data_IF_973256853427
#
_entry.id   IF_973256853427
#
_cell.length_a   1.000
_cell.length_b   1.000
_cell.length_c   1.000
_cell.angle_alpha   90.00
_cell.angle_beta   90.00
_cell.angle_gamma   90.00
#
_symmetry.space_group_name_H-M   'P 1'
#
loop_
_entity.id
_entity.type
_entity.pdbx_description
1 polymer ?
#
# COMPACT_ATOMS: atom_id res chain seq x y z
N UNK A 1 7.62 -5.40 -21.56
CA UNK A 1 6.70 -4.36 -21.21
C UNK A 1 7.83 -2.77 -22.11
N UNK A 2 7.26 -2.83 -23.25
CA UNK A 2 7.86 -1.51 -23.90
C UNK A 2 7.62 -0.29 -23.85
N UNK A 3 7.57 0.38 -22.83
CA UNK A 3 7.24 2.08 -21.97
C UNK A 3 7.86 2.78 -21.29
N UNK A 4 8.92 2.16 -20.99
CA UNK A 4 9.98 3.11 -20.69
C UNK A 4 9.44 3.50 -19.00
N UNK A 5 8.76 2.70 -18.30
CA UNK A 5 8.37 3.24 -16.87
C UNK A 5 9.00 2.33 -15.41
N UNK A 6 9.22 3.01 -14.98
CA UNK A 6 10.01 2.74 -13.42
C UNK A 6 9.34 2.26 -12.83
N UNK A 7 7.90 2.33 -12.46
CA UNK A 7 6.82 2.58 -11.70
C UNK A 7 5.39 1.73 -12.12
N UNK A 8 4.72 1.25 -11.66
CA UNK A 8 3.34 1.17 -11.98
C UNK A 8 2.26 1.36 -10.54
N UNK A 9 1.41 2.15 -11.00
CA UNK A 9 0.40 2.26 -9.76
C UNK A 9 -1.04 1.35 -10.09
N UNK A 10 -0.85 0.67 -9.12
CA UNK A 10 -1.85 -0.76 -8.73
C UNK A 10 -3.75 0.19 -8.57
N UNK A 11 -4.65 0.39 -8.99
CA UNK A 11 -5.64 0.70 -8.38
C UNK A 11 -6.42 -0.19 -7.41
N UNK A 12 -7.03 0.45 -6.51
CA UNK A 12 -7.55 -0.50 -5.43
C UNK A 12 -8.19 -1.77 -5.32
N UNK A 13 -8.90 -1.44 -6.25
CA UNK A 13 -9.30 -2.93 -6.92
C UNK A 13 -8.68 -3.97 -7.36
N UNK A 14 -7.53 -4.30 -7.85
CA UNK A 14 -6.56 -4.66 -7.77
C UNK A 14 -6.07 -6.18 -6.62
N UNK A 15 -5.45 -6.60 -6.76
CA UNK A 15 -4.56 -7.52 -5.48
C UNK A 15 -3.41 -7.71 -5.62
N UNK A 16 -2.53 -6.61 -4.75
CA UNK A 16 -1.02 -6.51 -4.68
C UNK A 16 -0.49 -7.59 -5.22
N UNK A 17 -0.76 -8.94 -4.85
CA UNK A 17 -0.46 -10.00 -4.91
C UNK A 17 -0.33 -10.80 -6.17
N UNK A 18 -0.99 -10.51 -7.21
CA UNK A 18 -1.43 -11.05 -8.47
C UNK A 18 -0.33 -9.75 -9.15
N UNK A 19 -0.65 -8.80 -8.79
CA UNK A 19 0.35 -7.26 -9.73
C UNK A 19 1.56 -8.17 -9.28
N UNK A 20 2.28 -8.63 -8.10
CA UNK A 20 3.43 -8.87 -7.73
C UNK A 20 4.00 -10.41 -8.72
N UNK A 21 2.97 -11.05 -8.74
CA UNK A 21 3.60 -12.63 -9.59
C UNK A 21 3.47 -11.94 -11.31
N UNK A 22 2.74 -11.02 -11.81
CA UNK A 22 2.41 -10.86 -13.13
C UNK A 22 4.31 -9.88 -13.67
N UNK A 23 4.19 -8.62 -12.64
CA UNK A 23 5.36 -7.57 -13.20
C UNK A 23 5.97 -7.41 -11.82
N UNK A 24 6.31 -7.73 -10.62
CA UNK A 24 6.92 -7.35 -9.75
C UNK A 24 8.73 -7.67 -9.90
N UNK A 25 8.81 -8.43 -11.16
CA UNK A 25 10.11 -8.98 -11.44
C UNK A 25 10.74 -7.76 -12.28
N UNK A 26 10.00 -6.98 -13.06
CA UNK A 26 10.16 -6.32 -13.88
C UNK A 26 10.06 -4.73 -13.56
N UNK A 27 9.22 -4.03 -12.71
CA UNK A 27 8.96 -2.75 -11.98
C UNK A 27 8.28 -2.63 -11.10
N UNK A 28 9.12 -1.71 -10.01
CA UNK A 28 8.41 -1.05 -8.75
C UNK A 28 6.81 -1.44 -8.42
N UNK A 29 5.87 -1.85 -7.32
CA UNK A 29 4.81 -1.38 -7.28
C UNK A 29 4.52 -0.41 -6.75
N UNK A 30 3.14 0.16 -6.71
CA UNK A 30 2.65 1.22 -6.10
C UNK A 30 1.58 1.90 -6.06
N UNK A 31 0.99 1.44 -4.47
CA UNK A 31 -0.19 1.28 -4.08
C UNK A 31 -0.82 0.22 -3.13
N UNK A 32 -2.26 -0.12 -2.74
CA UNK A 32 -3.28 0.71 -2.93
C UNK A 32 -4.18 0.30 -1.57
N UNK A 33 -3.97 1.50 -0.79
CA UNK A 33 -4.84 1.63 0.22
C UNK A 33 -6.10 2.42 0.01
N UNK A 34 -7.39 1.92 -0.21
CA UNK A 34 -8.45 2.91 -0.79
C UNK A 34 -8.97 3.83 0.04
N UNK A 35 -8.90 5.16 -1.02
CA UNK A 35 -8.86 6.19 -0.13
C UNK A 35 -9.51 6.77 -0.23
N UNK A 36 -11.31 6.47 -0.51
CA UNK A 36 -12.33 6.62 0.33
C UNK A 36 -12.57 6.09 1.74
N UNK A 37 -13.00 4.73 1.01
CA UNK A 37 -13.87 3.76 2.14
C UNK A 37 -12.74 3.19 3.38
N UNK A 38 -11.19 3.48 3.22
CA UNK A 38 -10.51 3.10 4.22
C UNK A 38 -9.91 4.89 4.76
N UNK A 39 -9.14 5.17 3.62
CA UNK A 39 -8.32 6.40 4.49
C UNK A 39 -9.59 7.60 4.78
N UNK A 40 -10.65 8.05 3.95
CA UNK A 40 -11.66 9.38 4.38
C UNK A 40 -12.72 8.60 5.14
N UNK A 41 -13.16 7.47 5.20
CA UNK A 41 -14.63 7.09 6.47
C UNK A 41 -13.97 5.76 7.00
N UNK A 42 -12.98 5.35 6.99
CA UNK A 42 -12.30 4.56 8.17
C UNK A 42 -12.31 5.10 9.19
N UNK A 43 -12.18 4.32 10.23
CA UNK A 43 -11.45 3.83 11.26
C UNK A 43 -9.76 4.07 11.44
N UNK A 44 -9.53 3.82 12.24
CA UNK A 44 -8.02 3.94 12.74
C UNK A 44 -7.01 2.81 12.06
N UNK A 45 -8.22 1.87 13.12
CA UNK A 45 -8.03 0.37 12.75
C UNK A 45 -8.21 -0.32 11.36
N UNK A 46 -9.08 0.09 10.77
CA UNK A 46 -9.20 -0.18 9.25
C UNK A 46 -7.97 0.47 7.89
N UNK A 47 -7.82 1.71 8.26
CA UNK A 47 -6.49 2.18 7.93
C UNK A 47 -5.42 1.29 8.37
N UNK A 48 -4.82 0.93 9.73
CA UNK A 48 -4.00 0.24 10.03
C UNK A 48 -3.69 -1.38 9.17
N UNK A 49 -4.94 -1.81 9.12
CA UNK A 49 -4.94 -3.51 8.94
C UNK A 49 -4.92 -3.21 6.94
N UNK A 50 -5.55 -2.14 7.01
CA UNK A 50 -5.00 -2.38 4.80
C UNK A 50 -4.01 -1.88 4.47
N UNK A 51 -3.02 -0.93 5.41
CA UNK A 51 -1.69 -1.01 5.20
C UNK A 51 -1.05 -2.05 5.48
N UNK A 52 -1.00 -2.41 6.62
CA UNK A 52 -0.67 -4.22 6.59
C UNK A 52 -0.99 -5.30 5.75
N UNK A 53 -1.88 -5.28 5.51
CA UNK A 53 -2.25 -6.27 3.96
C UNK A 53 -1.19 -5.79 2.59
N UNK A 54 -1.41 -4.39 2.87
CA UNK A 54 -0.59 -4.05 1.43
C UNK A 54 0.91 -4.22 1.26
N UNK A 55 1.35 -3.85 2.61
CA UNK A 55 2.93 -4.38 3.22
C UNK A 55 2.90 -5.97 3.10
N UNK A 56 2.50 -6.09 3.75
CA UNK A 56 2.42 -7.90 3.31
C UNK A 56 2.08 -8.87 2.49
N UNK A 57 1.66 -8.01 1.58
CA UNK A 57 1.45 -8.81 -0.09
C UNK A 57 2.31 -8.22 -0.95
N UNK A 58 3.19 -7.29 -1.03
CA UNK A 58 4.12 -6.66 -1.40
C UNK A 58 5.55 -6.36 -0.79
N UNK A 59 6.10 -6.28 0.07
CA UNK A 59 7.24 -6.14 1.16
C UNK A 59 8.25 -6.69 -0.13
N UNK A 60 8.22 -8.14 -0.14
CA UNK A 60 9.09 -8.71 -1.10
C UNK A 60 9.13 -8.44 -2.51
N UNK A 61 8.62 -7.62 -3.30
CA UNK A 61 8.25 -7.50 -4.27
C UNK A 61 10.06 -7.53 -4.76
N UNK A 62 10.45 -8.18 -5.83
CA UNK A 62 12.22 -8.01 -6.66
C UNK A 62 12.65 -6.86 -7.13
N UNK A 63 11.06 -5.60 -7.55
CA UNK A 63 11.79 -4.71 -8.34
C UNK A 63 11.26 -3.61 -7.13
N UNK A 64 10.89 -3.89 -5.78
CA UNK A 64 10.28 -2.96 -4.68
C UNK A 64 8.55 -2.55 -4.77
N UNK A 65 8.46 -2.41 -3.45
CA UNK A 65 7.06 -1.58 -3.45
C UNK A 65 7.12 -0.10 -2.71
N UNK A 66 6.05 0.40 -2.94
CA UNK A 66 5.84 2.04 -2.41
C UNK A 66 4.37 2.00 -1.93
N UNK A 67 4.17 2.00 -0.47
CA UNK A 67 3.00 2.28 -0.26
C UNK A 67 2.08 3.61 -0.61
N UNK A 68 0.77 3.43 -1.39
CA UNK A 68 0.21 4.60 -1.48
C UNK A 68 -0.99 4.25 -1.65
N UNK A 69 -2.04 5.65 -1.94
CA UNK A 69 -3.55 5.33 -1.62
C UNK A 69 -3.94 4.86 -3.47
N UNK A 70 -4.57 4.23 -3.47
CA UNK A 70 -5.01 3.65 -5.22
C UNK A 70 -5.31 4.45 -5.76
N UNK A 71 -6.05 5.82 -5.52
CA UNK A 71 -6.07 6.75 -5.90
C UNK A 71 -6.17 8.08 -5.53
N UNK A 72 -6.41 9.18 -5.58
CA UNK A 72 -6.70 10.40 -5.30
C UNK A 72 -7.55 10.38 -3.47
N UNK A 73 -6.68 10.79 -2.50
CA UNK A 73 -7.15 10.93 -1.50
C UNK A 73 -8.38 12.48 -1.19
N UNK A 74 -9.74 12.05 -1.13
CA UNK A 74 -10.39 13.33 -0.80
C UNK A 74 -10.09 14.62 -0.27
N UNK A 75 -10.52 15.52 -0.68
CA UNK A 75 -10.06 16.71 0.14
C UNK A 75 -10.47 16.90 1.48
N UNK A 76 -11.75 16.43 1.83
CA UNK A 76 -12.17 16.89 3.36
C UNK A 76 -11.99 15.30 4.34
N UNK A 77 -10.90 14.51 3.70
CA UNK A 77 -10.04 13.78 4.39
C UNK A 77 -9.99 14.23 6.09
N UNK A 78 -10.17 13.77 7.01
CA UNK A 78 -9.73 14.35 8.44
C UNK A 78 -7.98 14.14 8.33
N UNK A 79 -7.40 14.65 8.63
CA UNK A 79 -6.27 15.14 9.10
C UNK A 79 -5.81 13.67 9.90
N UNK A 80 -6.31 13.51 11.06
CA UNK A 80 -6.17 12.70 11.76
C UNK A 80 -6.00 10.94 10.79
N UNK A 81 -6.93 11.34 9.93
CA UNK A 81 -6.79 9.79 9.12
C UNK A 81 -5.71 9.52 8.43
N UNK A 82 -5.27 11.14 7.95
CA UNK A 82 -3.74 10.96 6.73
C UNK A 82 -2.76 10.54 7.80
N UNK A 83 -2.89 10.88 9.32
CA UNK A 83 -1.23 11.23 10.36
C UNK A 83 -1.68 9.24 10.23
N UNK A 84 -2.87 8.67 10.52
CA UNK A 84 -2.95 7.50 10.96
C UNK A 84 -2.29 6.68 9.89
N UNK A 85 -2.58 6.70 8.59
CA UNK A 85 -2.28 6.04 7.05
C UNK A 85 -0.37 6.11 7.24
N UNK A 86 0.08 7.44 7.47
CA UNK A 86 1.80 7.62 7.32
C UNK A 86 1.68 6.63 8.41
N UNK A 87 1.83 7.04 9.74
CA UNK A 87 2.14 6.27 10.74
C UNK A 87 2.30 4.66 10.75
N UNK A 88 0.97 4.15 9.88
CA UNK A 88 0.98 2.54 9.93
C UNK A 88 1.83 2.17 8.94
N UNK A 89 1.86 2.82 7.75
CA UNK A 89 3.55 2.84 6.90
C UNK A 89 4.53 3.13 7.88
N UNK A 90 4.70 3.96 8.31
CA UNK A 90 6.36 3.70 9.24
C UNK A 90 6.29 2.73 9.78
N UNK A 91 4.97 2.10 10.83
CA UNK A 91 4.73 1.20 11.66
C UNK A 91 5.08 -0.01 11.16
N UNK A 92 4.59 -0.30 9.78
CA UNK A 92 4.43 -1.94 9.09
C UNK A 92 5.58 -1.97 8.11
N UNK A 93 6.20 -0.45 7.34
CA UNK A 93 7.34 -0.50 6.70
C UNK A 93 8.55 -0.21 6.84
N UNK A 94 8.76 -1.02 8.27
CA UNK A 94 10.49 -0.42 8.65
C UNK A 94 10.66 -1.89 8.30
N UNK A 95 12.21 -1.05 7.72
CA UNK A 95 13.56 -2.37 7.54
C UNK A 95 14.13 -2.03 8.69
N UNK A 96 14.90 -3.94 8.17
CA UNK A 96 14.33 -5.00 8.21
C UNK A 96 13.03 -5.27 8.60
N UNK A 97 12.15 -6.21 7.68
CA UNK A 97 10.49 -5.92 7.93
C UNK A 97 10.20 -6.87 8.98
N UNK A 98 9.14 -6.77 9.91
CA UNK A 98 8.65 -7.33 10.63
C UNK A 98 7.89 -8.54 10.38
N UNK A 99 8.32 -9.42 9.86
CA UNK A 99 7.23 -10.80 9.16
C UNK A 99 6.42 -11.26 10.80
N UNK A 100 6.69 -11.10 12.00
CA UNK A 100 6.10 -11.39 12.70
C UNK A 100 4.50 -10.79 13.47
N UNK A 101 4.82 -9.27 12.90
CA UNK A 101 3.43 -8.23 12.77
C UNK A 101 3.07 -7.84 11.84
N UNK A 102 3.51 -8.52 10.48
CA UNK A 102 2.48 -8.18 9.44
C UNK A 102 1.92 -9.94 9.75
N UNK A 103 2.17 -10.67 10.42
CA UNK A 103 1.36 -12.21 10.58
C UNK A 103 0.73 -11.94 12.11
N UNK A 104 0.37 -11.21 12.63
CA UNK A 104 0.03 -11.40 14.09
C UNK A 104 -1.83 -10.60 13.92
#
# INVERSE_FOLDING_TARGET
MEAGVTSFSIDNAEDLSEAKAVMGDRITIVGNVPPVEVISKGTKEDIYNSVKECVKKAYDSPKGYMLAAGCQIPMFTKKENIEHFINAGKYYGHYPIDEELLNS
#
